data_IF_739393734499
#
_entry.id   IF_739393734499
#
_cell.length_a   1.000
_cell.length_b   1.000
_cell.length_c   1.000
_cell.angle_alpha   90.00
_cell.angle_beta   90.00
_cell.angle_gamma   90.00
#
_symmetry.space_group_name_H-M   'P 1'
#
loop_
_entity.id
_entity.type
_entity.pdbx_description
1 polymer ?
#
# COMPACT_ATOMS: atom_id res chain seq x y z
N UNK A 1 -0.04 -16.80 -19.90
CA UNK A 1 -0.60 -16.52 -18.42
C UNK A 1 -1.63 -15.47 -18.21
N UNK A 2 -2.36 -15.20 -17.62
CA UNK A 2 -3.15 -14.03 -17.50
C UNK A 2 -2.33 -13.71 -16.02
N UNK A 3 -1.62 -12.42 -16.18
CA UNK A 3 -0.87 -11.47 -15.69
C UNK A 3 -2.14 -10.90 -14.92
N UNK A 4 -1.94 -11.19 -13.51
CA UNK A 4 -3.56 -10.77 -12.49
C UNK A 4 -2.68 -9.60 -12.87
N UNK A 5 -3.84 -8.81 -12.58
CA UNK A 5 -3.36 -7.21 -12.29
C UNK A 5 -3.08 -7.02 -11.18
N UNK A 6 -2.40 -6.21 -10.78
CA UNK A 6 -1.24 -5.09 -9.67
C UNK A 6 -2.12 -3.89 -8.99
N UNK A 7 -2.46 -4.29 -8.21
CA UNK A 7 -3.44 -2.85 -7.67
C UNK A 7 -2.62 -2.41 -6.62
N UNK A 8 -1.71 -1.13 -6.63
CA UNK A 8 -1.66 -0.23 -5.31
C UNK A 8 -2.40 0.69 -4.92
N UNK A 9 -2.58 0.16 -3.22
CA UNK A 9 -3.06 1.31 -2.52
C UNK A 9 -2.09 2.10 -1.08
N UNK A 10 -2.18 3.53 -1.84
CA UNK A 10 -1.60 3.87 -0.84
C UNK A 10 -2.57 4.93 0.36
N UNK A 11 -2.15 4.89 1.86
CA UNK A 11 -2.75 5.35 2.82
C UNK A 11 -1.73 5.33 3.85
N UNK A 12 -2.05 6.90 4.24
CA UNK A 12 -1.00 7.18 5.53
C UNK A 12 -2.16 8.03 7.12
N UNK A 13 -1.47 7.71 8.01
CA UNK A 13 -1.94 7.98 9.34
C UNK A 13 -1.06 9.02 9.65
N UNK A 14 -1.27 9.45 10.88
CA UNK A 14 -0.14 11.19 11.75
C UNK A 14 1.14 10.30 11.63
N UNK A 15 1.70 8.92 11.56
CA UNK A 15 3.10 8.48 12.22
C UNK A 15 4.01 7.61 10.51
N UNK A 16 2.64 7.30 9.91
CA UNK A 16 3.38 6.38 9.05
C UNK A 16 2.50 6.57 7.60
N UNK A 17 2.95 6.37 6.01
CA UNK A 17 2.59 5.80 5.11
C UNK A 17 3.11 4.77 5.12
N UNK A 18 1.69 4.03 3.98
CA UNK A 18 2.04 2.26 3.52
C UNK A 18 1.55 2.37 2.77
N UNK A 19 2.49 1.74 1.40
CA UNK A 19 1.83 1.44 0.26
C UNK A 19 1.64 -0.43 0.41
N UNK A 20 0.27 -0.98 -0.39
CA UNK A 20 0.19 -2.35 -0.02
C UNK A 20 0.02 -2.41 -1.89
N UNK A 21 0.87 -4.23 -2.36
CA UNK A 21 0.10 -3.89 -3.53
C UNK A 21 -0.06 -5.35 -3.61
N UNK A 22 -1.42 -5.63 -4.42
CA UNK A 22 -2.26 -6.71 -3.93
C UNK A 22 -2.12 -7.38 -5.95
N UNK A 23 -2.46 -8.69 -5.70
CA UNK A 23 -2.09 -9.28 -6.92
C UNK A 23 -3.82 -10.23 -6.95
N UNK A 24 -4.83 -9.61 -7.05
CA UNK A 24 -5.93 -10.07 -6.99
C UNK A 24 -6.37 -9.51 -5.59
N UNK A 25 -6.76 -10.44 -4.77
CA UNK A 25 -7.01 -10.60 -2.93
C UNK A 25 -5.81 -10.66 -2.34
N UNK A 26 -4.50 -11.25 -3.11
CA UNK A 26 -2.68 -11.16 -2.02
C UNK A 26 -2.53 -10.16 -2.17
N UNK A 27 -1.71 -9.81 -0.84
CA UNK A 27 -1.42 -8.79 -0.78
C UNK A 27 0.48 -9.54 -1.10
N UNK A 28 0.92 -8.81 -2.36
CA UNK A 28 1.95 -9.32 -2.85
C UNK A 28 3.32 -8.48 -2.17
N UNK A 29 3.05 -7.39 -1.83
CA UNK A 29 4.19 -6.28 -1.50
C UNK A 29 3.35 -5.67 -0.43
N UNK A 30 3.99 -5.07 0.55
CA UNK A 30 4.44 -3.79 1.47
C UNK A 30 5.34 -3.27 1.77
N UNK A 31 4.85 -1.62 1.84
CA UNK A 31 5.91 -0.66 1.89
C UNK A 31 5.78 -0.04 3.10
N UNK A 32 6.38 0.45 3.77
CA UNK A 32 5.84 1.36 5.16
C UNK A 32 7.28 2.64 4.94
N UNK A 33 6.95 3.81 4.79
CA UNK A 33 7.70 5.12 5.04
C UNK A 33 7.12 5.95 6.16
N UNK A 34 8.08 6.68 6.23
CA UNK A 34 7.63 8.04 7.36
C UNK A 34 6.34 8.86 6.95
N UNK A 35 6.75 8.64 5.46
CA UNK A 35 5.57 9.69 4.84
C UNK A 35 4.98 9.36 3.35
N UNK A 36 4.36 10.15 2.32
CA UNK A 36 4.28 9.41 1.24
C UNK A 36 5.40 9.12 0.55
N UNK A 37 6.08 10.44 0.47
CA UNK A 37 7.53 10.64 -0.30
C UNK A 37 8.22 9.56 0.14
N UNK A 38 8.87 9.15 1.10
CA UNK A 38 9.30 7.94 1.38
C UNK A 38 8.76 6.64 0.88
N UNK A 39 7.64 6.59 1.51
CA UNK A 39 6.34 5.35 0.74
C UNK A 39 6.82 5.11 -0.51
N UNK A 40 6.66 5.98 -1.41
CA UNK A 40 6.70 6.52 -3.08
C UNK A 40 8.10 5.57 -3.59
N UNK A 41 9.14 6.31 -2.73
CA UNK A 41 10.73 6.42 -2.92
C UNK A 41 10.88 4.67 -2.94
N UNK A 42 10.54 3.99 -1.86
CA UNK A 42 10.47 2.73 -1.43
C UNK A 42 10.10 1.36 -2.89
N UNK A 43 9.14 2.10 -2.96
CA UNK A 43 8.30 1.35 -4.27
C UNK A 43 9.11 1.02 -5.51
N UNK A 44 9.84 1.67 -5.71
CA UNK A 44 11.12 1.84 -6.73
C UNK A 44 10.31 1.48 -8.43
N UNK A 45 11.22 0.45 -8.68
CA UNK A 45 10.50 -0.19 -10.08
C UNK A 45 9.24 -0.93 -9.82
N UNK A 46 9.14 -1.57 -8.65
CA UNK A 46 7.44 -2.26 -9.03
C UNK A 46 6.26 -1.22 -9.39
N UNK A 47 6.65 -0.23 -8.87
CA UNK A 47 5.44 1.37 -9.64
C UNK A 47 5.17 1.19 -11.03
N UNK A 48 6.33 0.46 -12.03
CA UNK A 48 5.81 0.19 -13.40
C UNK A 48 5.26 -0.86 -13.28
N UNK A 49 4.80 -1.80 -12.39
CA UNK A 49 3.58 -3.02 -12.78
C UNK A 49 2.92 -2.80 -12.24
N UNK A 50 2.40 -1.62 -11.62
CA UNK A 50 1.13 -1.72 -10.98
C UNK A 50 0.77 -0.87 -12.18
N UNK A 51 -1.00 -1.83 -12.16
CA UNK A 51 -1.95 -1.12 -13.37
C UNK A 51 -2.99 -0.47 -12.75
N UNK A 52 -3.80 -0.55 -11.30
CA UNK A 52 -4.38 0.26 -10.90
C UNK A 52 -3.79 0.65 -9.70
N UNK A 53 -4.55 2.44 -9.33
CA UNK A 53 -4.15 2.73 -7.59
C UNK A 53 -5.21 3.89 -7.46
N UNK A 54 -5.38 3.95 -6.16
CA UNK A 54 -5.42 5.39 -5.41
C UNK A 54 -4.83 6.41 -5.69
N UNK A 55 -3.26 6.30 -5.67
CA UNK A 55 -2.41 7.33 -5.72
C UNK A 55 -2.07 7.78 -7.13
N UNK A 56 -2.46 7.84 -8.16
CA UNK A 56 -2.15 8.28 -9.59
C UNK A 56 -1.14 7.56 -10.42
N UNK A 57 -1.19 6.40 -9.78
CA UNK A 57 -0.37 5.04 -10.81
C UNK A 57 -1.02 4.25 -11.66
N UNK A 58 -0.73 4.21 -13.00
CA UNK A 58 -2.26 3.27 -13.48
C UNK A 58 -2.94 3.81 -13.56
N UNK A 59 -4.78 3.17 -14.25
CA UNK A 59 -5.61 3.47 -14.01
C UNK A 59 -5.97 3.82 -12.17
N UNK A 60 -7.25 5.02 -11.88
CA UNK A 60 -7.76 5.00 -10.81
C UNK A 60 -8.22 3.70 -10.42
N UNK A 61 -7.90 3.50 -9.39
CA UNK A 61 -8.47 2.04 -8.40
C UNK A 61 -9.52 2.71 -7.19
N UNK A 62 -10.89 2.77 -7.22
CA UNK A 62 -11.34 2.62 -5.82
C UNK A 62 -12.31 1.24 -5.75
N UNK A 63 -11.88 0.85 -4.08
CA UNK A 63 -13.02 -0.70 -4.28
C UNK A 63 -12.13 -1.33 -2.73
N UNK A 64 -12.35 -2.21 -2.72
CA UNK A 64 -12.51 -3.13 -1.22
C UNK A 64 -10.99 -3.44 -0.67
N UNK A 65 -9.80 -3.22 -1.59
CA UNK A 65 -8.81 -3.25 -1.20
C UNK A 65 -8.20 -1.97 -0.73
N UNK A 66 -8.54 -0.79 -0.54
CA UNK A 66 -8.39 0.45 0.75
C UNK A 66 -8.60 0.32 1.70
N UNK A 67 -9.74 -0.54 1.81
CA UNK A 67 -10.33 -1.31 3.12
C UNK A 67 -9.25 -2.21 3.75
N UNK A 68 -9.28 -3.27 3.14
CA UNK A 68 -8.26 -3.60 3.33
C UNK A 68 -6.44 -3.53 4.10
N UNK A 69 -6.08 -2.43 2.98
CA UNK A 69 -4.77 -2.04 3.51
C UNK A 69 -5.06 -1.29 4.54
N UNK A 70 -6.07 -0.25 4.85
CA UNK A 70 -6.22 0.55 5.98
C UNK A 70 -6.61 -0.94 7.85
N UNK A 71 -7.00 -1.81 7.15
CA UNK A 71 -7.07 -2.30 8.42
C UNK A 71 -5.58 -2.97 8.76
N UNK A 72 -4.44 -2.97 7.92
CA UNK A 72 -3.67 -3.63 7.63
C UNK A 72 -2.66 -2.10 8.68
N UNK A 73 -2.88 -1.44 8.35
CA UNK A 73 -1.90 0.17 8.40
C UNK A 73 -2.29 0.36 9.82
N UNK A 74 -3.86 0.00 10.56
CA UNK A 74 -3.99 0.25 11.67
C UNK A 74 -3.52 -0.80 12.71
N UNK A 75 -3.88 -1.69 12.08
CA UNK A 75 -2.58 -3.16 13.36
C UNK A 75 -1.37 -3.08 13.14
N UNK A 76 -0.63 -2.56 12.69
CA UNK A 76 1.02 -2.36 12.40
C UNK A 76 1.22 -1.01 13.22
N UNK A 77 -0.02 -0.02 13.62
CA UNK A 77 0.28 1.09 13.61
C UNK A 77 0.15 0.99 15.65
N UNK A 78 -0.99 0.12 15.93
CA UNK A 78 -1.01 -0.51 17.40
C UNK A 78 0.20 -1.45 17.58
N UNK A 79 0.62 -2.36 16.84
CA UNK A 79 1.91 -2.80 17.09
C UNK A 79 3.06 -2.32 17.51
N UNK A 80 3.11 -1.11 16.64
CA UNK A 80 4.93 -0.27 16.92
C UNK A 80 3.88 1.24 18.24
N UNK A 81 3.49 0.84 18.20
CA UNK A 81 3.00 1.74 19.59
C UNK A 81 3.52 0.55 20.91
N UNK A 82 2.68 0.08 21.04
CA UNK A 82 3.09 -1.08 21.88
C UNK A 82 4.75 -1.48 22.48
N UNK A 83 5.11 -1.40 21.33
CA UNK A 83 6.67 -1.98 21.40
C UNK A 83 7.26 -0.40 21.66
N UNK A 84 6.95 0.92 21.28
CA UNK A 84 7.54 2.18 21.83
C UNK A 84 6.93 2.61 23.44
N UNK A 85 6.05 1.70 23.88
CA UNK A 85 6.05 1.96 25.16
C UNK A 85 6.13 1.19 26.57
#
# INVERSE_FOLDING_TARGET
MKRETRIGILLSNDKFSCICVFRGHFLEHFVLGKDVQEALSRLGRLKEEINASNFGVGVEYKGELEEVCKMILDKLTEKINKALT
#
